data_IF_773381580624
#
_entry.id   IF_773381580624
#
_cell.length_a   1.000
_cell.length_b   1.000
_cell.length_c   1.000
_cell.angle_alpha   90.00
_cell.angle_beta   90.00
_cell.angle_gamma   90.00
#
_symmetry.space_group_name_H-M   'P 1'
#
loop_
_entity.id
_entity.type
_entity.pdbx_description
1 polymer ?
#
# COMPACT_ATOMS: atom_id res chain seq x y z
N UNK A 1 2.56 -15.64 28.08
CA UNK A 1 3.96 -15.56 27.14
C UNK A 1 3.66 -15.72 25.90
N UNK A 2 2.87 -16.77 25.49
CA UNK A 2 2.87 -17.28 24.24
C UNK A 2 2.24 -16.45 23.15
N UNK A 3 0.77 -15.76 23.78
CA UNK A 3 0.15 -15.10 22.74
C UNK A 3 1.22 -13.86 22.20
N UNK A 4 1.84 -13.05 22.71
CA UNK A 4 2.91 -12.01 22.24
C UNK A 4 3.67 -12.19 21.40
N UNK A 5 4.12 -14.09 20.97
CA UNK A 5 4.81 -14.17 19.30
C UNK A 5 3.80 -13.97 18.20
N UNK A 6 2.34 -14.10 18.33
CA UNK A 6 1.94 -14.50 17.25
C UNK A 6 0.64 -12.81 17.16
N UNK A 7 1.65 -12.22 17.95
CA UNK A 7 0.84 -10.18 17.76
C UNK A 7 1.50 -9.70 16.59
N UNK A 8 3.03 -9.90 16.04
CA UNK A 8 3.30 -9.16 14.83
C UNK A 8 2.92 -10.18 13.86
N UNK A 9 2.91 -11.03 13.75
CA UNK A 9 2.37 -11.93 12.79
C UNK A 9 0.45 -11.47 12.40
N UNK A 10 -0.24 -11.54 13.47
CA UNK A 10 -1.47 -10.81 13.06
C UNK A 10 -1.35 -8.98 12.30
N UNK A 11 -0.79 -8.62 13.10
CA UNK A 11 -0.21 -7.26 12.53
C UNK A 11 -0.12 -6.92 10.79
N UNK A 12 1.21 -8.09 11.06
CA UNK A 12 1.00 -8.13 9.23
C UNK A 12 0.32 -8.45 8.43
N UNK A 13 -0.60 -9.48 8.76
CA UNK A 13 -1.24 -9.85 8.40
C UNK A 13 -2.73 -9.33 7.94
N UNK A 14 -2.63 -7.91 8.65
CA UNK A 14 -3.84 -7.07 8.59
C UNK A 14 -3.45 -5.82 8.06
N UNK A 15 -1.99 -6.30 8.27
CA UNK A 15 -1.72 -4.88 7.15
C UNK A 15 -1.54 -5.01 5.47
N UNK A 16 -1.17 -6.18 5.18
CA UNK A 16 -1.69 -7.16 4.09
C UNK A 16 -2.87 -6.68 3.58
N UNK A 17 -3.99 -7.08 4.26
CA UNK A 17 -5.49 -6.99 4.34
C UNK A 17 -5.48 -5.57 4.01
N UNK A 18 -5.19 -4.52 4.72
CA UNK A 18 -5.84 -3.62 4.76
C UNK A 18 -5.17 -2.70 3.38
N UNK A 19 -3.94 -2.83 3.03
CA UNK A 19 -3.35 -2.54 1.86
C UNK A 19 -3.76 -3.14 0.51
N UNK A 20 -4.12 -4.66 0.13
CA UNK A 20 -4.93 -4.91 -0.33
C UNK A 20 -6.13 -4.17 -0.98
N UNK A 21 -6.82 -4.10 0.44
CA UNK A 21 -8.15 -3.25 -0.05
C UNK A 21 -8.24 -1.78 -0.36
N UNK A 22 -7.22 -1.36 0.04
CA UNK A 22 -7.37 0.28 -0.02
C UNK A 22 -6.24 0.55 -1.41
N UNK A 23 -5.62 -0.48 -2.12
CA UNK A 23 -5.51 -0.67 -3.30
C UNK A 23 -6.27 -1.13 -4.65
N UNK A 24 -7.43 -2.15 -3.80
CA UNK A 24 -8.57 -2.40 -4.66
C UNK A 24 -8.90 -0.94 -5.20
N UNK A 25 -9.69 -0.48 -3.99
CA UNK A 25 -9.91 1.15 -4.03
C UNK A 25 -9.45 2.01 -4.73
N UNK A 26 -8.26 2.36 -5.18
CA UNK A 26 -7.86 3.63 -5.24
C UNK A 26 -7.73 3.01 -7.27
N UNK A 27 -7.36 1.36 -7.27
CA UNK A 27 -7.49 0.92 -9.05
C UNK A 27 -8.77 1.62 -8.92
N UNK A 28 -9.90 0.97 -8.98
CA UNK A 28 -11.27 1.71 -9.45
C UNK A 28 -11.41 3.07 -9.29
N UNK A 29 -10.97 4.04 -8.74
CA UNK A 29 -10.63 5.18 -8.66
C UNK A 29 -9.97 5.58 -10.14
N UNK A 30 -8.79 5.46 -10.18
CA UNK A 30 -7.96 5.78 -11.14
C UNK A 30 -8.63 5.34 -12.77
N UNK A 31 -9.27 3.74 -12.73
CA UNK A 31 -10.13 3.46 -13.48
C UNK A 31 -11.29 4.51 -14.26
N UNK A 32 -11.38 5.14 -12.86
CA UNK A 32 -13.05 5.90 -13.31
C UNK A 32 -12.83 7.22 -13.08
N UNK A 33 -11.74 7.97 -13.54
CA UNK A 33 -11.33 9.64 -13.21
C UNK A 33 -10.21 9.36 -13.85
N UNK A 34 -9.36 8.43 -14.20
CA UNK A 34 -8.24 8.56 -15.39
C UNK A 34 -8.24 7.64 -16.10
N UNK A 35 -8.97 6.91 -17.00
CA UNK A 35 -9.11 5.92 -17.75
C UNK A 35 -7.71 5.94 -19.41
N UNK A 36 -7.59 7.56 -19.35
CA UNK A 36 -6.46 7.37 -20.41
C UNK A 36 -5.23 6.72 -19.64
N UNK A 37 -4.90 7.17 -18.19
CA UNK A 37 -3.69 7.11 -18.08
C UNK A 37 -3.63 5.38 -17.28
N UNK A 38 -4.90 5.12 -16.97
CA UNK A 38 -5.07 3.27 -16.26
C UNK A 38 -4.88 2.79 -17.98
N UNK A 39 -5.04 2.68 -19.03
CA UNK A 39 -4.58 2.49 -20.37
C UNK A 39 -3.06 2.15 -20.58
N UNK A 40 -2.37 2.90 -20.12
CA UNK A 40 -0.86 3.08 -20.29
C UNK A 40 -0.18 2.55 -19.03
N UNK A 41 -1.18 2.59 -17.72
CA UNK A 41 -0.31 1.50 -17.10
C UNK A 41 -0.73 0.17 -16.89
N UNK A 42 -1.89 -0.33 -17.89
CA UNK A 42 -2.19 -1.51 -18.33
C UNK A 42 -1.13 -2.04 -19.56
N UNK A 43 -0.55 -0.94 -20.36
CA UNK A 43 0.47 -1.36 -21.25
C UNK A 43 1.36 -2.64 -20.71
N UNK A 44 1.55 -3.74 -21.02
CA UNK A 44 2.65 -4.61 -20.77
C UNK A 44 3.86 -4.91 -21.58
N UNK A 45 4.65 -4.36 -21.48
CA UNK A 45 5.62 -4.14 -22.49
C UNK A 45 6.48 -5.08 -21.88
N UNK A 46 6.59 -6.40 -20.97
CA UNK A 46 7.36 -7.14 -20.39
C UNK A 46 6.58 -8.58 -20.25
N UNK A 47 5.72 -8.74 -20.77
CA UNK A 47 4.87 -10.21 -21.17
C UNK A 47 4.34 -10.57 -19.64
N UNK A 48 4.92 -9.98 -18.56
CA UNK A 48 3.43 -10.19 -16.86
C UNK A 48 2.82 -10.24 -17.32
N UNK A 49 2.00 -10.80 -16.28
CA UNK A 49 0.74 -10.81 -16.26
C UNK A 49 -0.11 -9.36 -15.90
N UNK A 50 -1.01 -8.95 -17.13
CA UNK A 50 -1.68 -7.44 -16.89
C UNK A 50 -2.05 -7.27 -16.08
N UNK A 51 -2.94 -7.95 -15.07
CA UNK A 51 -2.94 -7.85 -13.39
C UNK A 51 -1.98 -7.14 -12.87
N UNK A 52 -1.37 -8.23 -12.20
CA UNK A 52 0.11 -7.73 -11.66
C UNK A 52 0.96 -6.95 -12.02
N UNK A 53 1.32 -6.36 -13.60
CA UNK A 53 2.11 -5.28 -14.44
C UNK A 53 1.14 -4.22 -13.79
N UNK A 54 -0.36 -3.69 -14.20
CA UNK A 54 -1.12 -2.73 -14.03
C UNK A 54 -1.17 -2.38 -12.12
N UNK A 55 -0.68 -3.29 -11.43
CA UNK A 55 -0.57 -2.81 -10.19
C UNK A 55 0.59 -2.71 -9.56
N UNK A 56 1.81 -2.96 -10.64
CA UNK A 56 2.96 -2.38 -10.00
C UNK A 56 3.26 -1.17 -10.78
N UNK A 57 2.63 -0.87 -11.99
CA UNK A 57 2.93 -0.05 -12.16
C UNK A 57 1.89 1.20 -11.57
N UNK A 58 0.48 1.24 -10.80
CA UNK A 58 -0.38 2.18 -10.04
C UNK A 58 0.18 2.31 -9.07
N UNK A 59 1.17 1.40 -8.27
CA UNK A 59 1.71 2.17 -7.07
C UNK A 59 3.20 2.93 -7.61
N UNK A 60 3.66 2.48 -8.72
CA UNK A 60 4.83 3.48 -9.16
C UNK A 60 4.11 4.64 -9.44
N UNK A 61 3.45 4.92 -10.15
CA UNK A 61 2.95 5.97 -10.39
C UNK A 61 2.15 6.85 -9.11
N UNK A 62 1.62 6.49 -8.27
CA UNK A 62 1.02 6.63 -7.24
C UNK A 62 2.11 7.28 -6.57
N UNK A 63 3.65 6.94 -6.50
CA UNK A 63 4.81 6.86 -5.35
C UNK A 63 5.38 8.19 -6.18
N UNK A 64 5.41 7.86 -7.49
CA UNK A 64 6.70 8.83 -8.67
C UNK A 64 6.17 9.14 -9.69
N UNK A 65 5.13 8.81 -10.09
CA UNK A 65 4.78 9.12 -11.35
C UNK A 65 3.04 10.23 -11.36
N UNK A 66 2.58 10.07 -12.48
CA UNK A 66 1.65 10.93 -12.37
C UNK A 66 0.63 11.59 -11.70
N UNK A 67 0.17 10.40 -11.26
CA UNK A 67 -0.62 9.98 -10.09
C UNK A 67 -0.39 10.88 -8.74
N UNK A 68 0.93 10.97 -8.55
CA UNK A 68 1.76 11.40 -6.77
C UNK A 68 1.70 12.79 -7.49
N UNK A 69 1.61 13.70 -8.17
CA UNK A 69 1.77 14.78 -9.00
C UNK A 69 0.32 15.59 -8.80
N UNK A 70 -0.73 14.88 -8.61
CA UNK A 70 -2.22 15.08 -8.71
C UNK A 70 -2.86 15.79 -7.39
N UNK A 71 -3.58 16.52 -7.42
CA UNK A 71 -4.22 17.12 -6.05
C UNK A 71 -5.49 16.90 -6.01
N UNK A 72 -5.32 15.25 -6.08
CA UNK A 72 -6.80 14.31 -5.76
C UNK A 72 -6.56 13.75 -4.35
N UNK A 73 -8.44 14.17 -3.80
CA UNK A 73 -8.22 13.96 -2.34
C UNK A 73 -8.25 12.53 -1.83
N UNK A 74 -8.87 11.76 -3.06
CA UNK A 74 -8.27 10.43 -2.61
C UNK A 74 -7.16 10.04 -2.58
N UNK A 75 -6.05 10.36 -3.56
CA UNK A 75 -5.02 10.05 -3.64
C UNK A 75 -3.50 10.12 -2.51
N UNK A 76 -4.32 11.47 -2.43
CA UNK A 76 -3.78 12.67 -0.73
C UNK A 76 -3.95 11.83 0.58
N UNK A 77 -5.60 11.15 0.41
CA UNK A 77 -5.96 10.86 1.61
C UNK A 77 -5.46 9.42 1.64
N UNK A 78 -4.89 8.35 0.84
CA UNK A 78 -4.23 7.38 0.64
C UNK A 78 -2.88 7.80 1.09
N UNK A 79 -1.88 8.11 0.66
CA UNK A 79 -0.52 8.57 1.03
C UNK A 79 -0.70 8.84 2.85
N UNK A 80 -1.76 9.75 3.33
CA UNK A 80 -1.93 10.08 4.97
C UNK A 80 -1.99 8.66 5.01
N UNK A 81 -2.56 7.99 4.83
CA UNK A 81 -2.78 6.29 5.83
C UNK A 81 -1.77 6.08 5.44
N UNK A 82 -1.01 5.96 4.49
CA UNK A 82 -0.32 4.70 4.18
C UNK A 82 1.07 5.10 5.21
N UNK A 83 1.63 6.51 5.27
CA UNK A 83 2.05 6.97 5.99
C UNK A 83 2.04 7.23 7.26
N UNK A 84 0.90 6.90 8.14
CA UNK A 84 0.54 6.72 9.29
C UNK A 84 0.31 5.28 9.81
N UNK A 85 0.01 4.05 8.56
CA UNK A 85 0.21 2.91 8.26
C UNK A 85 2.14 2.26 9.25
N UNK A 86 3.05 3.29 8.27
CA UNK A 86 4.05 2.99 8.35
C UNK A 86 4.61 3.23 9.89
N UNK A 87 4.54 4.43 9.88
CA UNK A 87 4.61 4.63 11.34
C UNK A 87 4.62 4.20 12.69
N UNK A 88 2.75 3.77 12.43
CA UNK A 88 2.38 2.44 13.36
C UNK A 88 3.07 1.32 13.40
N UNK A 89 3.36 0.93 12.39
CA UNK A 89 4.38 -0.07 12.47
C UNK A 89 5.80 -0.13 13.10
N UNK A 90 6.46 0.75 12.20
CA UNK A 90 7.72 1.41 13.32
C UNK A 90 7.67 1.78 14.62
N UNK A 91 7.22 1.99 15.34
CA UNK A 91 7.15 1.94 16.87
C UNK A 91 6.13 0.88 17.51
N UNK A 92 5.57 0.00 16.58
CA UNK A 92 5.60 -0.97 16.91
C UNK A 92 6.26 -1.91 16.90
N UNK A 93 6.99 -1.70 16.27
CA UNK A 93 8.47 -2.65 15.87
C UNK A 93 9.44 -2.63 17.23
N UNK A 94 9.76 -0.99 17.48
CA UNK A 94 10.36 -0.70 18.85
C UNK A 94 10.04 -1.06 19.76
N UNK A 95 8.81 -0.88 20.00
CA UNK A 95 8.06 -1.47 21.39
C UNK A 95 8.21 -2.98 21.49
N UNK A 96 8.04 -3.68 20.23
CA UNK A 96 8.57 -5.44 20.22
C UNK A 96 10.16 -5.45 20.80
N UNK A 97 11.09 -5.07 20.38
CA UNK A 97 12.49 -4.44 20.72
C UNK A 97 12.60 -4.91 22.01
N UNK A 98 12.15 -3.22 22.68
CA UNK A 98 12.35 -3.03 24.14
C UNK A 98 11.70 -4.17 25.04
N UNK A 99 10.27 -4.49 24.64
CA UNK A 99 9.91 -5.50 25.55
C UNK A 99 11.32 -7.12 25.29
N UNK A 100 11.52 -7.13 24.35
CA UNK A 100 11.86 -8.54 23.87
C UNK A 100 13.89 -8.26 24.34
N UNK A 101 14.00 -6.95 24.99
CA UNK A 101 15.56 -6.60 25.52
C UNK A 101 15.23 -6.39 27.42
N UNK A 102 14.23 -6.03 27.44
CA UNK A 102 13.86 -5.81 29.17
C UNK A 102 13.23 -7.00 29.77
N UNK A 103 12.56 -7.73 29.30
CA UNK A 103 12.00 -9.51 28.91
C UNK A 103 12.87 -10.46 29.29
#
# INVERSE_FOLDING_TARGET
MSAFIYLPFFVALSCLFFRTFHLKKIKTHVQNVYPDEWNKLCENKMGMNITTASFINLEESMKNGFLSKQKDPLIQSFHRKDRVMIVSIFVFAILQLVMAFYN
#
